data_IF_164946469605
#
_entry.id   IF_164946469605
#
_cell.length_a   1.000
_cell.length_b   1.000
_cell.length_c   1.000
_cell.angle_alpha   90.00
_cell.angle_beta   90.00
_cell.angle_gamma   90.00
#
_symmetry.space_group_name_H-M   'P 1'
#
loop_
_entity.id
_entity.type
_entity.pdbx_description
1 polymer ?
#
# COMPACT_ATOMS: atom_id res chain seq x y z
N UNK A 1 -20.48 -15.47 -34.69
CA UNK A 1 -20.83 -14.15 -34.41
C UNK A 1 -21.36 -14.83 -32.95
N UNK A 2 -21.52 -14.17 -31.79
CA UNK A 2 -21.08 -12.58 -31.96
C UNK A 2 -20.22 -12.60 -30.34
N UNK A 3 -18.96 -11.74 -31.05
CA UNK A 3 -18.11 -11.16 -30.38
C UNK A 3 -18.88 -9.83 -29.79
N UNK A 4 -19.22 -9.96 -28.44
CA UNK A 4 -20.01 -8.58 -27.31
C UNK A 4 -18.73 -7.40 -27.48
N UNK A 5 -18.55 -6.22 -27.77
CA UNK A 5 -17.71 -5.74 -27.62
C UNK A 5 -17.90 -5.30 -26.06
N UNK A 6 -16.66 -5.06 -25.04
CA UNK A 6 -16.62 -4.27 -23.98
C UNK A 6 -16.51 -2.90 -24.33
N UNK A 7 -17.90 -2.41 -24.35
CA UNK A 7 -18.08 -0.91 -24.04
C UNK A 7 -17.46 -0.61 -23.40
N UNK A 8 -16.85 0.07 -23.82
CA UNK A 8 -15.92 1.08 -22.79
C UNK A 8 -16.99 2.38 -22.45
N UNK A 9 -17.40 2.19 -20.80
CA UNK A 9 -18.47 3.11 -20.53
C UNK A 9 -17.43 4.57 -20.61
N UNK A 10 -17.33 5.45 -21.41
CA UNK A 10 -17.01 6.71 -21.51
C UNK A 10 -18.14 7.43 -21.37
N UNK A 11 -18.15 8.26 -20.42
CA UNK A 11 -19.28 9.06 -19.96
C UNK A 11 -19.85 9.48 -18.76
N UNK A 12 -18.97 9.32 -17.44
CA UNK A 12 -19.49 10.08 -16.50
C UNK A 12 -17.95 10.86 -16.11
N UNK A 13 -17.60 12.06 -15.66
CA UNK A 13 -16.59 12.26 -15.47
C UNK A 13 -15.85 11.53 -14.41
N UNK A 14 -14.92 10.39 -14.63
CA UNK A 14 -14.03 9.00 -13.70
C UNK A 14 -13.62 10.66 -13.05
N UNK A 15 -14.11 10.30 -11.35
CA UNK A 15 -13.21 10.96 -10.58
C UNK A 15 -11.64 10.95 -10.81
N UNK A 16 -10.77 12.06 -10.25
CA UNK A 16 -9.04 11.64 -11.05
C UNK A 16 -8.71 10.94 -9.75
N UNK A 17 -7.88 9.61 -10.16
CA UNK A 17 -7.66 8.74 -9.52
C UNK A 17 -6.61 8.90 -9.16
N UNK A 18 -5.58 8.62 -7.82
CA UNK A 18 -4.84 9.12 -7.14
C UNK A 18 -3.38 7.65 -8.15
N UNK A 19 -2.25 8.01 -7.72
CA UNK A 19 -1.50 6.81 -8.28
C UNK A 19 -0.58 6.61 -6.65
N UNK A 20 -0.18 5.57 -6.59
CA UNK A 20 0.37 5.25 -5.33
C UNK A 20 1.90 4.39 -5.95
N UNK A 21 3.15 5.24 -5.32
CA UNK A 21 4.75 4.56 -5.47
C UNK A 21 4.33 3.72 -3.88
N UNK A 22 4.92 2.72 -3.60
CA UNK A 22 5.00 1.53 -2.58
C UNK A 22 6.63 1.10 -3.12
N UNK A 23 7.32 1.55 -2.13
CA UNK A 23 9.13 1.40 -2.21
C UNK A 23 9.21 -0.18 -0.79
N UNK A 24 9.52 -0.99 -1.43
CA UNK A 24 10.64 -1.64 -0.41
C UNK A 24 12.27 -1.71 -0.44
N UNK A 25 12.30 -0.88 0.58
CA UNK A 25 14.27 -0.98 1.08
C UNK A 25 14.39 -2.60 1.95
N UNK A 26 15.10 -3.15 0.81
CA UNK A 26 15.59 -4.68 1.69
C UNK A 26 16.84 -4.38 2.45
N UNK A 27 16.79 -5.28 3.53
CA UNK A 27 18.05 -4.95 4.08
C UNK A 27 19.00 -6.08 4.14
N UNK A 28 20.00 -5.97 4.32
CA UNK A 28 20.71 -7.19 4.91
C UNK A 28 20.29 -7.41 6.26
N UNK A 29 20.15 -8.90 6.63
CA UNK A 29 19.72 -9.35 7.98
C UNK A 29 21.01 -8.67 8.98
N UNK A 30 19.87 -8.17 10.23
CA UNK A 30 20.77 -7.59 11.57
C UNK A 30 21.52 -6.01 11.03
N UNK A 31 21.02 -5.96 9.64
CA UNK A 31 22.09 -4.34 9.12
C UNK A 31 21.14 -3.25 10.49
N UNK A 32 22.08 -2.05 10.91
CA UNK A 32 21.70 -0.77 11.11
C UNK A 32 20.94 -0.26 10.41
N UNK A 33 19.18 0.15 11.17
CA UNK A 33 18.40 1.39 10.30
C UNK A 33 18.42 2.77 10.49
N UNK A 34 19.36 2.77 11.36
CA UNK A 34 19.44 4.35 11.59
C UNK A 34 20.16 5.44 10.88
N UNK A 35 20.32 5.44 9.14
CA UNK A 35 21.30 6.15 8.63
C UNK A 35 19.63 6.29 7.54
N UNK A 36 18.88 5.10 7.55
CA UNK A 36 17.80 4.97 6.87
C UNK A 36 16.67 5.79 7.29
N UNK A 37 16.50 5.51 8.25
CA UNK A 37 15.48 5.95 9.33
C UNK A 37 15.79 7.52 9.86
N UNK A 38 16.74 7.91 9.45
CA UNK A 38 17.26 9.33 9.30
C UNK A 38 17.10 10.29 8.24
N UNK A 39 17.29 9.19 7.00
CA UNK A 39 16.73 9.75 5.96
C UNK A 39 15.86 10.20 5.97
N UNK A 40 14.72 9.06 6.33
CA UNK A 40 13.57 9.06 5.80
C UNK A 40 12.53 9.88 7.40
N UNK A 41 13.43 10.11 8.19
CA UNK A 41 12.34 11.26 9.27
C UNK A 41 12.86 12.39 8.50
N UNK A 42 14.67 12.94 8.63
CA UNK A 42 14.95 14.21 8.11
C UNK A 42 15.38 14.47 7.39
N UNK A 43 15.02 14.01 5.72
CA UNK A 43 15.04 14.40 4.25
C UNK A 43 13.96 13.87 3.50
N UNK A 44 13.35 12.98 3.26
CA UNK A 44 12.82 12.41 2.51
C UNK A 44 11.32 12.61 3.05
N UNK A 45 10.45 12.51 4.11
CA UNK A 45 9.24 12.91 4.28
C UNK A 45 9.12 14.83 4.41
N UNK A 46 10.12 15.17 4.69
CA UNK A 46 9.56 16.79 4.85
C UNK A 46 9.94 17.34 3.22
N UNK A 47 10.74 16.61 3.01
CA UNK A 47 10.53 17.40 1.44
C UNK A 47 9.64 17.04 0.10
N UNK A 48 8.94 15.32 0.62
CA UNK A 48 7.59 15.00 0.04
C UNK A 48 6.58 16.04 0.21
N UNK A 49 6.67 16.41 1.88
CA UNK A 49 5.64 17.38 1.95
C UNK A 49 5.65 19.24 1.08
N UNK A 50 6.96 19.12 1.08
CA UNK A 50 7.70 20.51 0.20
C UNK A 50 7.01 20.54 -1.11
N UNK A 51 6.75 19.40 -1.42
CA UNK A 51 5.74 18.95 -3.53
C UNK A 51 4.52 18.76 -3.01
N UNK A 52 3.88 19.11 -1.39
CA UNK A 52 2.54 18.41 -1.71
C UNK A 52 2.13 17.38 -1.44
N UNK A 53 3.11 16.21 -1.16
CA UNK A 53 3.22 14.83 -0.77
C UNK A 53 2.83 14.48 0.41
N UNK A 54 1.70 14.27 0.80
CA UNK A 54 1.10 14.33 2.59
C UNK A 54 0.87 12.64 2.22
N UNK A 55 0.55 12.43 3.89
CA UNK A 55 -0.28 11.22 4.11
C UNK A 55 1.09 10.17 3.80
N UNK A 56 2.57 10.14 3.56
CA UNK A 56 3.49 9.00 3.31
C UNK A 56 3.30 8.10 4.43
N UNK A 57 3.43 6.78 4.52
CA UNK A 57 3.67 6.07 5.44
C UNK A 57 4.99 5.31 5.09
N UNK A 58 5.43 4.84 6.39
CA UNK A 58 6.68 4.20 6.21
C UNK A 58 6.43 3.16 7.71
N UNK A 59 6.53 1.62 7.00
CA UNK A 59 6.36 0.48 7.84
C UNK A 59 7.43 -0.14 7.83
N UNK A 60 7.26 -1.14 8.87
CA UNK A 60 7.90 -2.59 9.41
C UNK A 60 7.11 -3.80 9.38
N UNK A 61 7.27 -4.85 9.26
CA UNK A 61 6.38 -5.79 9.24
C UNK A 61 6.44 -6.47 10.75
N UNK A 62 4.99 -7.41 10.86
CA UNK A 62 4.74 -7.67 12.39
C UNK A 62 4.48 -9.01 12.25
N UNK A 63 5.19 -10.14 13.05
CA UNK A 63 4.62 -11.51 13.14
C UNK A 63 3.17 -11.47 13.76
N UNK A 64 2.19 -12.04 13.31
CA UNK A 64 0.87 -11.88 13.91
C UNK A 64 0.34 -13.57 14.12
N UNK A 65 0.23 -13.89 15.68
CA UNK A 65 -0.78 -14.75 15.99
C UNK A 65 -1.99 -14.31 16.12
N UNK A 66 -2.75 -14.72 14.85
CA UNK A 66 -3.89 -14.47 15.21
C UNK A 66 -5.07 -15.37 16.27
N UNK A 67 -5.15 -16.60 16.35
CA UNK A 67 -5.27 -16.94 17.55
C UNK A 67 -5.60 -15.82 18.73
N UNK A 68 -4.12 -16.08 19.32
CA UNK A 68 -4.01 -15.38 20.72
C UNK A 68 -4.60 -13.38 20.07
N UNK A 69 -4.48 -13.21 18.85
CA UNK A 69 -4.61 -12.01 19.00
C UNK A 69 -3.32 -10.91 19.25
N UNK A 70 -1.94 -11.67 19.49
CA UNK A 70 -0.35 -11.16 19.36
C UNK A 70 0.37 -11.09 18.07
N UNK A 71 1.18 -10.26 18.78
CA UNK A 71 1.84 -9.75 17.80
C UNK A 71 3.18 -9.23 17.95
N UNK A 72 4.48 -9.61 17.40
CA UNK A 72 5.60 -9.07 17.51
C UNK A 72 6.25 -8.46 15.90
N UNK A 73 7.05 -7.99 16.47
CA UNK A 73 7.98 -7.12 15.65
C UNK A 73 8.68 -8.62 14.70
N UNK A 74 8.75 -8.59 13.52
CA UNK A 74 9.21 -9.33 12.72
C UNK A 74 10.53 -9.05 12.16
N UNK A 75 11.21 -9.54 12.64
CA UNK A 75 13.18 -9.54 12.03
C UNK A 75 13.25 -9.66 10.26
N UNK A 76 14.02 -9.12 10.17
CA UNK A 76 14.76 -8.81 8.86
C UNK A 76 14.06 -8.38 7.56
N UNK A 77 12.67 -7.76 7.99
CA UNK A 77 11.80 -7.48 6.74
C UNK A 77 11.78 -5.89 6.04
N UNK A 78 11.73 -6.01 4.91
CA UNK A 78 12.17 -4.71 4.66
C UNK A 78 11.58 -3.63 4.92
N UNK A 79 12.06 -2.29 4.85
CA UNK A 79 10.71 -0.94 5.65
C UNK A 79 10.26 -0.32 4.03
N UNK A 80 9.18 -0.56 4.14
CA UNK A 80 8.02 -0.39 3.32
C UNK A 80 7.67 1.27 3.18
N UNK A 81 8.08 1.93 2.08
CA UNK A 81 7.04 3.33 2.03
C UNK A 81 6.48 3.79 0.90
N UNK A 82 5.02 3.87 1.22
CA UNK A 82 4.12 4.29 0.57
C UNK A 82 3.85 5.86 0.38
N UNK A 83 3.65 6.25 -1.01
CA UNK A 83 3.67 7.58 -1.34
C UNK A 83 2.51 7.57 -2.04
N UNK A 84 1.93 8.36 -1.78
CA UNK A 84 0.92 9.00 -2.53
C UNK A 84 1.22 11.03 -3.88
N UNK A 85 0.16 9.75 -4.96
CA UNK A 85 0.69 10.82 -6.25
C UNK A 85 -0.65 11.44 -6.40
N UNK A 86 -1.39 12.63 -6.31
CA UNK A 86 -2.28 13.15 -7.39
C UNK A 86 -2.49 12.66 -9.06
N UNK A 87 -0.88 12.96 -9.85
CA UNK A 87 -0.90 12.61 -10.88
C UNK A 87 0.42 11.55 -11.15
N UNK A 88 0.43 11.31 -12.53
CA UNK A 88 1.89 10.72 -12.92
C UNK A 88 2.85 11.72 -13.01
N UNK A 89 2.53 12.57 -13.73
CA UNK A 89 3.23 13.78 -13.38
C UNK A 89 4.69 14.15 -12.14
N UNK A 90 3.74 13.90 -10.79
CA UNK A 90 4.09 14.17 -9.70
C UNK A 90 5.19 13.08 -9.63
N UNK A 91 4.63 12.03 -9.28
CA UNK A 91 5.94 10.59 -9.43
C UNK A 91 7.01 10.57 -10.26
N UNK A 92 6.71 10.97 -11.41
CA UNK A 92 8.12 11.09 -12.56
C UNK A 92 8.82 12.10 -11.84
N UNK A 93 8.44 13.70 -11.56
CA UNK A 93 8.84 14.73 -10.99
C UNK A 93 9.91 14.66 -9.80
N UNK A 94 9.44 14.38 -8.73
CA UNK A 94 9.69 14.05 -7.42
C UNK A 94 10.91 13.45 -7.71
N UNK A 95 11.18 12.52 -8.21
CA UNK A 95 12.82 11.89 -7.80
C UNK A 95 13.73 12.50 -8.32
N UNK A 96 13.71 13.61 -9.45
CA UNK A 96 14.64 14.33 -10.17
C UNK A 96 14.66 15.18 -8.75
N UNK A 97 13.76 16.10 -8.30
CA UNK A 97 13.96 17.04 -7.57
C UNK A 97 14.57 16.70 -6.46
N UNK A 98 14.19 15.75 -5.53
CA UNK A 98 14.78 14.85 -4.28
C UNK A 98 16.33 14.75 -4.58
N UNK A 99 16.79 14.22 -5.28
CA UNK A 99 17.72 14.20 -6.22
C UNK A 99 18.82 15.30 -6.22
N UNK A 100 18.09 16.51 -6.74
CA UNK A 100 19.23 17.56 -6.56
C UNK A 100 18.87 18.84 -5.80
N UNK A 101 17.86 18.27 -4.34
CA UNK A 101 17.59 19.30 -3.62
C UNK A 101 18.63 19.12 -2.09
N UNK A 102 19.53 20.41 -2.35
CA UNK A 102 20.67 20.43 -1.64
C UNK A 102 20.45 20.35 0.20
N UNK A 103 18.86 21.00 0.44
CA UNK A 103 18.29 20.28 2.21
C UNK A 103 18.13 18.76 1.94
N UNK A 104 17.95 17.69 0.80
CA UNK A 104 17.74 16.71 1.29
C UNK A 104 19.40 15.91 1.29
N UNK A 105 20.06 16.70 0.07
CA UNK A 105 21.55 15.88 0.51
C UNK A 105 22.01 16.09 1.94
N UNK A 106 21.72 17.36 2.25
CA UNK A 106 22.34 17.77 3.26
C UNK A 106 22.26 16.67 4.43
N UNK A 107 20.68 16.71 4.58
CA UNK A 107 19.87 16.05 5.64
C UNK A 107 19.74 14.52 5.59
N UNK A 108 19.90 13.85 4.56
CA UNK A 108 20.29 12.26 4.24
C UNK A 108 21.59 12.26 3.62
N UNK A 109 22.72 12.92 4.29
CA UNK A 109 24.05 12.79 4.02
C UNK A 109 24.83 11.31 4.34
N UNK A 110 24.14 11.08 5.38
CA UNK A 110 24.65 9.41 6.14
C UNK A 110 23.91 8.18 5.46
N UNK A 111 22.64 8.47 4.61
CA UNK A 111 21.88 7.58 3.83
C UNK A 111 22.55 7.96 2.16
N UNK A 112 22.76 8.81 2.02
CA UNK A 112 22.98 9.10 0.54
C UNK A 112 24.41 8.60 -0.04
N UNK A 113 25.43 8.67 1.22
CA UNK A 113 27.03 8.68 1.04
C UNK A 113 27.28 7.27 1.45
N UNK A 114 26.45 6.33 2.22
CA UNK A 114 26.59 5.42 2.71
C UNK A 114 27.84 4.59 1.82
N UNK A 115 28.86 4.13 2.48
CA UNK A 115 29.76 3.11 1.47
C UNK A 115 29.66 1.88 1.40
N UNK A 116 30.07 1.19 -0.04
CA UNK A 116 29.92 0.37 -0.21
C UNK A 116 29.96 -0.86 0.76
N UNK A 117 31.14 -0.72 1.78
CA UNK A 117 31.23 -1.57 2.88
C UNK A 117 30.06 -1.89 4.05
N UNK A 118 29.35 -0.94 4.20
CA UNK A 118 28.06 -0.23 4.86
C UNK A 118 27.29 0.01 4.45
N UNK A 119 26.43 -0.63 3.30
CA UNK A 119 25.12 0.05 2.49
C UNK A 119 24.32 0.85 3.53
N UNK A 120 23.13 1.26 3.17
CA UNK A 120 22.26 1.41 4.20
C UNK A 120 21.04 0.66 3.56
N UNK A 121 20.91 -0.02 2.32
CA UNK A 121 20.50 -0.73 2.11
C UNK A 121 20.60 -1.84 0.91
N UNK A 122 19.88 -3.11 0.63
CA UNK A 122 20.85 -4.20 0.03
C UNK A 122 20.44 -3.86 -1.30
N UNK A 123 18.42 -3.36 -1.98
CA UNK A 123 17.82 -3.28 -2.58
C UNK A 123 16.72 -2.79 -2.42
N UNK A 124 16.39 -1.93 -3.20
CA UNK A 124 14.94 -1.09 -3.54
C UNK A 124 14.38 -1.76 -4.41
N UNK A 125 12.94 -2.41 -4.11
CA UNK A 125 12.16 -2.16 -5.28
C UNK A 125 11.10 -1.69 -5.27
N UNK A 126 10.49 -0.99 -6.41
CA UNK A 126 9.37 0.08 -6.49
C UNK A 126 8.36 -0.46 -7.22
N UNK A 127 7.12 -0.47 -7.12
CA UNK A 127 5.55 -0.48 -7.17
C UNK A 127 4.70 0.83 -8.14
N UNK A 128 4.60 0.97 -8.82
CA UNK A 128 3.45 1.96 -9.39
C UNK A 128 2.39 1.39 -9.82
N UNK A 129 1.01 2.05 -8.60
CA UNK A 129 0.02 1.71 -8.71
C UNK A 129 -1.35 2.56 -8.86
N UNK A 130 -2.50 1.89 -9.88
CA UNK A 130 -3.14 2.88 -9.78
C UNK A 130 -4.26 3.10 -8.96
N UNK A 131 -5.10 4.16 -8.07
CA UNK A 131 -6.11 3.91 -7.40
C UNK A 131 -7.31 3.07 -7.98
N UNK A 132 -7.80 2.37 -7.21
CA UNK A 132 -9.26 2.06 -8.25
C UNK A 132 -10.26 2.84 -8.13
N UNK A 133 -11.26 3.09 -8.75
CA UNK A 133 -12.47 3.85 -8.78
C UNK A 133 -13.53 3.73 -7.98
N UNK A 134 -13.90 2.65 -7.31
CA UNK A 134 -14.50 2.72 -6.00
C UNK A 134 -13.67 3.45 -4.72
N UNK A 135 -12.43 3.55 -4.71
CA UNK A 135 -11.44 4.17 -3.71
C UNK A 135 -10.60 4.75 -4.45
N UNK A 136 -11.20 5.90 -5.05
CA UNK A 136 -10.05 6.98 -5.98
C UNK A 136 -8.94 7.65 -5.52
N UNK A 137 -8.77 7.74 -4.20
CA UNK A 137 -7.72 8.24 -3.31
C UNK A 137 -7.84 8.05 -1.83
N UNK A 138 -6.40 8.40 -1.52
CA UNK A 138 -6.17 7.23 -0.39
C UNK A 138 -7.14 8.03 0.92
N UNK A 139 -7.13 7.21 2.16
CA UNK A 139 -8.10 7.69 3.21
C UNK A 139 -7.23 7.30 4.50
N UNK A 140 -6.95 8.41 5.20
CA UNK A 140 -6.47 8.15 6.69
C UNK A 140 -7.44 8.39 7.27
N UNK A 141 -7.82 6.96 8.16
CA UNK A 141 -8.88 6.35 9.41
C UNK A 141 -8.30 7.62 10.72
N UNK A 142 -9.35 7.63 11.35
CA UNK A 142 -9.22 8.56 12.71
C UNK A 142 -8.24 8.23 13.60
N UNK A 143 -7.88 7.24 13.42
CA UNK A 143 -6.99 6.54 15.23
C UNK A 143 -5.82 6.55 13.96
N UNK A 144 -5.74 6.92 12.84
CA UNK A 144 -4.29 6.78 12.14
C UNK A 144 -3.80 8.14 12.15
N UNK A 145 -4.74 9.27 11.67
CA UNK A 145 -4.55 10.50 11.81
C UNK A 145 -3.99 11.42 13.29
N UNK A 146 -4.52 10.70 14.36
CA UNK A 146 -4.18 10.84 15.44
C UNK A 146 -2.84 9.97 16.18
N UNK A 147 -2.29 9.36 15.56
CA UNK A 147 -1.33 8.16 15.68
C UNK A 147 -1.05 7.59 16.75
N UNK A 148 -2.19 6.92 16.86
CA UNK A 148 -2.62 6.03 17.88
C UNK A 148 -1.82 5.25 18.06
N UNK A 149 -0.87 5.04 18.92
CA UNK A 149 0.52 3.98 19.03
C UNK A 149 0.13 2.54 18.66
N UNK A 150 -1.34 1.78 19.29
CA UNK A 150 -1.21 0.42 18.72
C UNK A 150 -2.09 0.20 17.18
N UNK A 151 -2.17 0.82 16.42
CA UNK A 151 -2.35 0.94 14.89
C UNK A 151 -2.18 0.28 14.31
N UNK A 152 -2.71 -1.05 13.82
CA UNK A 152 -2.28 -1.72 12.92
C UNK A 152 -2.55 -1.66 11.44
N UNK A 153 -1.67 -2.13 10.39
CA UNK A 153 -1.93 -2.27 9.14
C UNK A 153 -2.08 -3.91 8.40
N UNK A 154 -2.59 -4.20 7.62
CA UNK A 154 -2.74 -5.17 7.06
C UNK A 154 -2.24 -4.77 5.25
N UNK A 155 -1.38 -5.04 4.60
CA UNK A 155 -1.00 -4.94 3.33
C UNK A 155 -1.32 -6.58 2.56
N UNK A 156 -2.05 -6.44 1.34
CA UNK A 156 -2.29 -8.22 0.77
C UNK A 156 -2.07 -7.21 -0.74
N UNK A 157 -1.54 -8.54 -1.07
CA UNK A 157 -1.37 -8.84 -2.39
C UNK A 157 -2.45 -9.66 -2.87
N UNK A 158 -3.04 -9.46 -4.12
CA UNK A 158 -3.61 -10.78 -4.83
C UNK A 158 -3.10 -10.56 -6.29
N UNK A 159 -2.30 -11.76 -6.45
CA UNK A 159 -1.66 -11.82 -7.93
C UNK A 159 -2.96 -12.87 -8.70
N UNK A 160 -2.72 -12.45 -10.31
CA UNK A 160 -3.42 -13.21 -11.55
C UNK A 160 -2.48 -13.99 -11.91
N UNK A 161 -3.53 -14.82 -12.94
CA UNK A 161 -2.45 -15.72 -13.45
C UNK A 161 -2.84 -14.84 -14.76
N UNK A 162 -3.56 -13.92 -15.13
CA UNK A 162 -3.23 -13.23 -16.70
C UNK A 162 -3.59 -11.89 -16.20
N UNK A 163 -3.61 -11.01 -17.07
CA UNK A 163 -4.59 -9.18 -17.08
C UNK A 163 -5.66 -9.26 -17.13
N UNK A 164 -6.34 -10.02 -17.98
CA UNK A 164 -8.14 -9.87 -17.87
C UNK A 164 -8.17 -10.53 -16.61
N UNK A 165 -7.70 -11.93 -15.69
CA UNK A 165 -8.02 -12.04 -14.45
C UNK A 165 -7.75 -11.09 -13.38
N UNK A 166 -7.05 -10.17 -13.57
CA UNK A 166 -6.70 -9.15 -12.56
C UNK A 166 -7.86 -7.67 -13.17
N UNK A 167 -7.83 -7.53 -14.27
CA UNK A 167 -9.18 -6.81 -14.18
C UNK A 167 -10.63 -7.17 -13.70
N UNK A 168 -10.66 -8.54 -13.93
CA UNK A 168 -11.92 -9.34 -13.55
C UNK A 168 -12.24 -8.88 -11.71
N UNK A 169 -10.85 -9.44 -10.85
CA UNK A 169 -10.83 -9.01 -9.82
C UNK A 169 -10.63 -7.63 -9.05
N UNK A 170 -10.30 -6.61 -10.19
CA UNK A 170 -10.15 -5.22 -9.72
C UNK A 170 -12.04 -4.48 -9.98
N UNK A 171 -11.94 -5.16 -10.93
CA UNK A 171 -13.86 -5.26 -11.12
C UNK A 171 -15.01 -5.53 -9.59
N UNK A 172 -14.59 -6.89 -8.87
CA UNK A 172 -15.31 -6.96 -8.30
C UNK A 172 -15.00 -6.20 -7.15
N UNK A 173 -13.74 -5.46 -6.59
CA UNK A 173 -13.31 -4.56 -5.46
C UNK A 173 -14.29 -3.48 -6.07
N UNK A 174 -14.35 -2.98 -7.27
CA UNK A 174 -14.91 -1.69 -7.65
C UNK A 174 -16.52 -1.97 -7.66
N UNK A 175 -16.95 -3.08 -7.98
CA UNK A 175 -18.03 -3.19 -8.03
C UNK A 175 -18.94 -3.14 -6.66
N UNK A 176 -18.60 -3.47 -5.65
CA UNK A 176 -18.96 -3.48 -4.43
C UNK A 176 -17.94 -4.03 -3.15
N UNK A 177 -17.20 -4.99 -3.46
CA UNK A 177 -16.19 -5.24 -2.59
C UNK A 177 -15.74 -4.11 -1.28
N UNK A 178 -15.08 -3.33 -1.99
CA UNK A 178 -14.61 -1.77 -1.17
C UNK A 178 -15.23 -1.09 -0.33
N UNK A 179 -16.82 -1.30 -0.73
CA UNK A 179 -17.75 -0.67 -0.03
C UNK A 179 -18.31 -1.83 1.44
N UNK A 180 -18.28 -3.37 0.82
CA UNK A 180 -18.77 -3.89 2.19
C UNK A 180 -17.03 -3.74 3.27
N UNK A 181 -15.62 -3.75 3.00
CA UNK A 181 -14.93 -3.63 3.50
C UNK A 181 -14.77 -2.51 4.62
N UNK A 182 -15.67 -1.23 3.99
CA UNK A 182 -15.96 0.09 4.71
C UNK A 182 -16.80 -0.16 5.74
N UNK A 183 -18.17 -0.60 4.96
CA UNK A 183 -19.50 -0.83 6.09
C UNK A 183 -18.55 -1.67 7.37
N UNK A 184 -18.09 -2.73 7.06
CA UNK A 184 -17.84 -4.05 7.91
C UNK A 184 -16.48 -3.17 8.97
N UNK A 185 -15.88 -1.92 8.74
CA UNK A 185 -14.94 -0.87 9.70
C UNK A 185 -13.86 -1.59 9.38
N UNK A 186 -13.22 -2.11 8.36
CA UNK A 186 -12.07 -2.84 7.92
C UNK A 186 -10.85 -1.57 7.21
N UNK A 187 -11.62 0.04 7.99
CA UNK A 187 -10.48 1.21 7.87
C UNK A 187 -10.02 0.76 6.48
N UNK A 188 -9.92 0.82 5.41
CA UNK A 188 -9.03 0.50 4.16
C UNK A 188 -8.65 1.96 4.25
N UNK A 189 -6.92 1.96 4.01
CA UNK A 189 -6.09 3.03 3.38
C UNK A 189 -5.80 3.47 1.74
N UNK A 190 -5.72 2.42 1.41
CA UNK A 190 -5.82 2.61 -0.06
C UNK A 190 -6.51 1.12 -0.96
N UNK A 191 -6.60 1.04 -2.17
CA UNK A 191 -6.76 0.10 -2.86
C UNK A 191 -6.18 0.46 -4.74
N UNK A 192 -5.08 -0.41 -5.09
CA UNK A 192 -4.64 -0.33 -6.14
C UNK A 192 -4.17 -1.40 -7.25
N UNK A 193 -4.36 -0.97 -8.29
CA UNK A 193 -4.18 -1.90 -9.64
C UNK A 193 -2.17 -1.55 -9.88
N UNK A 194 -1.83 -2.94 -10.11
CA UNK A 194 -0.41 -2.43 -10.27
C UNK A 194 -0.22 -2.44 -11.98
N UNK A 195 0.67 -1.04 -12.12
CA UNK A 195 0.72 -0.80 -13.32
C UNK A 195 2.14 -1.26 -13.92
N UNK A 196 3.46 -0.90 -12.66
CA UNK A 196 4.70 -1.57 -13.06
C UNK A 196 5.15 -2.03 -11.23
N UNK A 197 6.04 -3.16 -11.56
CA UNK A 197 6.90 -3.49 -10.56
C UNK A 197 6.71 -4.76 -10.29
N UNK A 198 7.67 -5.91 -9.62
CA UNK A 198 7.98 -7.28 -9.50
C UNK A 198 6.36 -7.75 -9.52
N UNK A 199 6.36 -9.13 -9.84
CA UNK A 199 4.66 -10.10 -9.70
C UNK A 199 3.83 -9.54 -10.51
N UNK A 200 3.58 -8.71 -11.59
CA UNK A 200 2.54 -8.22 -12.37
C UNK A 200 2.50 -9.76 -12.53
N UNK A 201 0.56 -10.03 -13.58
CA UNK A 201 -0.68 -8.77 -12.91
C UNK A 201 -0.95 -9.08 -11.25
N UNK A 202 -1.07 -8.10 -10.48
CA UNK A 202 -1.37 -7.97 -9.32
C UNK A 202 -2.21 -6.45 -9.16
N UNK A 203 -3.11 -6.86 -7.77
CA UNK A 203 -3.59 -5.23 -7.45
C UNK A 203 -3.32 -5.31 -6.04
N UNK A 204 -2.54 -4.51 -4.76
CA UNK A 204 -2.51 -4.32 -3.36
C UNK A 204 -3.40 -3.54 -3.36
N UNK A 205 -3.81 -3.58 -1.50
CA UNK A 205 -4.79 -2.66 -0.81
C UNK A 205 -3.77 -2.63 0.36
N UNK A 206 -4.35 -1.87 1.34
CA UNK A 206 -4.50 -1.74 2.70
C UNK A 206 -5.29 -1.31 3.65
N UNK A 207 -5.44 -2.80 4.35
CA UNK A 207 -6.80 -2.35 5.71
C UNK A 207 -6.15 -2.01 6.92
N UNK A 208 -6.85 -1.76 7.61
CA UNK A 208 -6.13 -1.29 8.87
C UNK A 208 -7.22 -1.27 10.56
N UNK A 209 -6.86 -0.99 11.73
CA UNK A 209 -7.66 -1.05 12.77
C UNK A 209 -7.00 -0.16 13.81
N UNK A 210 -7.46 0.53 14.83
CA UNK A 210 -6.89 0.81 15.95
C UNK A 210 -5.90 0.16 17.00
N UNK A 211 -5.72 -1.38 16.74
CA UNK A 211 -5.60 -2.25 17.52
C UNK A 211 -5.79 -3.66 16.73
N UNK A 212 -5.00 -4.70 17.02
CA UNK A 212 -4.87 -5.89 16.41
C UNK A 212 -6.28 -6.53 16.50
N UNK A 213 -7.05 -6.39 17.76
CA UNK A 213 -8.11 -7.12 18.05
C UNK A 213 -8.74 -6.77 16.90
N UNK A 214 -9.62 -5.05 17.15
CA UNK A 214 -10.13 -4.71 16.20
C UNK A 214 -10.20 -5.04 14.91
N UNK A 215 -8.89 -5.27 14.38
CA UNK A 215 -8.03 -5.45 13.35
C UNK A 215 -9.20 -6.81 12.83
N UNK A 216 -8.89 -7.78 13.19
CA UNK A 216 -9.31 -9.26 13.22
C UNK A 216 -10.68 -8.91 13.71
N UNK A 217 -11.19 -8.78 14.47
CA UNK A 217 -12.91 -8.51 14.71
C UNK A 217 -13.40 -7.85 13.28
N UNK A 218 -12.91 -6.93 12.82
CA UNK A 218 -13.35 -6.77 11.15
C UNK A 218 -13.60 -7.28 10.17
N UNK A 219 -12.30 -8.44 10.16
CA UNK A 219 -11.88 -9.19 9.04
C UNK A 219 -12.91 -10.76 9.53
N UNK A 220 -13.13 -10.98 10.82
CA UNK A 220 -14.20 -12.40 11.63
C UNK A 220 -15.52 -12.12 10.54
N UNK A 221 -16.00 -10.26 10.39
CA UNK A 221 -17.28 -10.42 9.87
C UNK A 221 -16.98 -10.31 8.16
N UNK A 222 -15.99 -10.24 7.63
CA UNK A 222 -16.23 -10.43 6.08
C UNK A 222 -16.41 -11.16 5.39
N UNK A 223 -15.61 -12.61 5.56
CA UNK A 223 -16.37 -13.98 5.30
C UNK A 223 -17.65 -14.67 5.13
N UNK A 224 -17.99 -14.04 6.07
CA UNK A 224 -19.41 -14.35 6.17
C UNK A 224 -20.67 -13.78 6.06
N UNK A 225 -20.21 -12.13 5.92
CA UNK A 225 -21.10 -10.93 5.16
C UNK A 225 -22.19 -11.74 3.72
N UNK A 226 -23.32 -11.75 4.31
CA UNK A 226 -24.21 -12.10 2.72
C UNK A 226 -24.28 -11.63 1.56
N UNK A 227 -23.55 -9.89 1.58
CA UNK A 227 -23.01 -9.39 0.40
C UNK A 227 -21.78 -9.85 -0.21
N UNK A 228 -20.95 -10.43 0.54
CA UNK A 228 -19.68 -10.80 0.57
C UNK A 228 -19.77 -12.41 -0.50
N UNK A 229 -20.19 -12.90 0.42
CA UNK A 229 -20.82 -14.35 0.20
C UNK A 229 -21.13 -14.30 -1.17
N UNK A 230 -22.58 -13.60 -1.34
CA UNK A 230 -23.54 -13.33 -3.19
C UNK A 230 -22.36 -12.90 -3.95
N UNK A 231 -21.46 -12.16 -3.73
CA UNK A 231 -20.52 -11.08 -4.24
C UNK A 231 -19.85 -12.37 -5.12
N UNK A 232 -19.21 -13.35 -4.13
CA UNK A 232 -17.40 -14.21 -4.10
C UNK A 232 -18.11 -15.32 -5.37
N UNK A 233 -19.56 -16.12 -5.10
CA UNK A 233 -20.15 -16.93 -5.83
C UNK A 233 -20.70 -16.58 -7.30
N UNK A 234 -20.62 -15.31 -7.68
CA UNK A 234 -21.03 -14.32 -9.02
C UNK A 234 -19.93 -15.35 -10.10
N UNK A 235 -20.53 -16.11 -11.16
CA UNK A 235 -19.53 -16.73 -12.01
C UNK A 235 -18.68 -15.73 -13.34
N UNK A 236 -18.82 -14.40 -13.11
CA UNK A 236 -18.47 -13.28 -13.67
C UNK A 236 -16.82 -13.00 -12.56
N UNK A 237 -16.80 -13.15 -11.49
CA UNK A 237 -15.72 -12.98 -10.62
C UNK A 237 -14.67 -14.50 -10.39
N UNK A 238 -14.79 -15.71 -11.40
CA UNK A 238 -14.30 -17.03 -10.78
C UNK A 238 -12.84 -16.89 -11.40
N UNK A 239 -11.85 -17.55 -10.42
CA UNK A 239 -11.22 -18.07 -11.20
C UNK A 239 -10.10 -16.56 -11.15
N UNK A 240 -10.53 -15.21 -10.35
CA UNK A 240 -9.76 -13.83 -11.03
C UNK A 240 -8.61 -14.05 -10.09
N UNK A 241 -7.87 -14.69 -8.69
CA UNK A 241 -6.95 -14.90 -7.86
C UNK A 241 -6.08 -16.16 -8.29
N UNK A 242 -4.84 -15.90 -8.30
CA UNK A 242 -4.22 -17.33 -8.07
C UNK A 242 -3.14 -17.13 -7.13
N UNK A 243 -2.75 -16.05 -6.41
CA UNK A 243 -2.21 -16.06 -4.94
C UNK A 243 -2.19 -15.21 -4.46
N UNK A 244 -2.46 -15.06 -2.69
CA UNK A 244 -2.60 -13.89 -1.49
C UNK A 244 -1.85 -14.01 -1.09
N UNK A 245 -0.88 -13.13 -0.93
CA UNK A 245 0.23 -12.88 0.25
C UNK A 245 -0.65 -11.45 1.37
N UNK A 246 -0.22 -11.49 2.63
CA UNK A 246 -0.81 -11.21 3.61
C UNK A 246 0.39 -10.11 4.35
N UNK A 247 0.42 -9.12 4.64
CA UNK A 247 1.67 -8.75 5.80
C UNK A 247 0.69 -7.46 6.51
N UNK A 248 1.40 -8.13 7.98
CA UNK A 248 0.66 -7.51 8.71
C UNK A 248 2.01 -6.39 9.14
N UNK A 249 1.72 -4.80 9.35
CA UNK A 249 2.45 -4.06 9.56
C UNK A 249 2.20 -2.93 10.69
N UNK A 250 3.57 -2.58 10.99
CA UNK A 250 3.65 -1.57 11.99
C UNK A 250 4.29 -0.11 11.86
N UNK A 251 3.22 1.07 12.02
CA UNK A 251 4.33 2.16 11.53
C UNK A 251 5.15 2.74 12.11
N UNK A 252 6.71 3.38 11.28
CA UNK A 252 7.47 4.19 12.34
C UNK A 252 6.86 5.27 13.08
N UNK A 253 8.02 5.43 13.94
CA UNK A 253 7.04 6.62 14.84
C UNK A 253 6.72 7.91 13.90
N UNK A 254 8.15 8.07 12.90
CA UNK A 254 7.99 9.40 12.04
C UNK A 254 6.95 9.31 10.61
N UNK A 255 6.33 8.13 10.66
CA UNK A 255 5.14 7.75 9.48
C UNK A 255 3.90 9.04 10.00
N UNK A 256 3.84 9.08 8.46
CA UNK A 256 2.23 10.22 8.33
C UNK A 256 1.51 9.78 8.57
N UNK A 257 1.61 8.22 8.08
CA UNK A 257 -0.07 7.26 8.46
C UNK A 257 0.41 6.88 10.06
#
# INVERSE_FOLDING_TARGET
>A
MSTAPFASAQGRGAAAREYYELRAYRLKPGAPTAALDGYFEKALLPALDRHGIKTVGVFTELEVNKAEATSVAKPDTPVWVLIPHKTLDSFVAVSGDLNADPAVQKAGAAYLQASKATPAFDRIDSWLLLAFAAHPAMTLPDFSARRVPTRVFEMRDYESHSELKALVKIAMFNDGEVEIMRTLGMSPVFFGQALAGPNLPHLRYITSGPDLAAHLDAWKKFGPDPRWVKMKDLPQYADSTSKNTARFLTPKPYSSI
#
